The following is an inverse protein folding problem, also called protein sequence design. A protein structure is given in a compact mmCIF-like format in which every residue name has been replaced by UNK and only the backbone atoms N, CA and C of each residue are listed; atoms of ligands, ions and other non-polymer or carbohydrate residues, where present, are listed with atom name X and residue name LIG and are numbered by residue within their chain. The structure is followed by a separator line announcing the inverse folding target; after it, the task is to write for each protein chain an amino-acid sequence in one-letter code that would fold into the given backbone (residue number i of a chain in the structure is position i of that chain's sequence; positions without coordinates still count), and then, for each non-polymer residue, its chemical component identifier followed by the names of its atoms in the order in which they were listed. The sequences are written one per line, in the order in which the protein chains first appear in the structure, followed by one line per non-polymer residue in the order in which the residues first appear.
data_IF_095767639794
#
_entry.id   IF_095767639794
#
_cell.length_a   1.000
_cell.length_b   1.000
_cell.length_c   1.000
_cell.angle_alpha   90.00
_cell.angle_beta   90.00
_cell.angle_gamma   90.00
#
_symmetry.space_group_name_H-M   'P 1'
#
loop_
_entity.id
_entity.type
_entity.pdbx_description
1 polymer ?
#
# COMPACT_ATOMS: atom_id res chain seq x y z
N UNK A 1 -7.73 24.06 -18.04
CA UNK A 1 -7.27 24.05 -17.68
C UNK A 1 -7.48 23.40 -16.98
N UNK A 2 -7.90 23.13 -16.86
CA UNK A 2 -8.05 23.23 -16.51
C UNK A 2 -7.01 22.40 -15.99
N UNK A 3 -6.91 22.45 -16.01
CA UNK A 3 -6.70 21.38 -16.03
C UNK A 3 -5.22 21.58 -14.94
N UNK A 4 -5.40 22.40 -15.17
CA UNK A 4 -4.55 22.27 -14.10
C UNK A 4 -5.05 21.58 -13.10
N UNK A 5 -5.93 22.33 -12.64
CA UNK A 5 -6.37 21.72 -11.64
C UNK A 5 -6.29 20.60 -11.04
N UNK A 6 -6.01 20.14 -11.94
CA UNK A 6 -6.18 18.74 -11.14
C UNK A 6 -4.81 19.00 -10.97
N UNK A 7 -4.54 19.31 -11.12
CA UNK A 7 -2.83 19.51 -10.55
C UNK A 7 -2.67 19.65 -9.03
N UNK A 8 -3.37 20.20 -9.04
CA UNK A 8 -3.04 20.72 -7.72
C UNK A 8 -3.34 19.95 -6.83
N UNK A 9 -4.13 18.95 -7.37
CA UNK A 9 -4.30 18.25 -6.53
C UNK A 9 -3.42 17.66 -6.12
N UNK A 10 -2.58 17.62 -6.56
CA UNK A 10 -1.41 16.47 -6.52
C UNK A 10 -1.28 16.93 -5.51
N UNK A 11 -1.00 17.91 -4.55
CA UNK A 11 -0.17 18.78 -3.49
C UNK A 11 -1.09 17.79 -2.98
N UNK A 12 -2.40 18.03 -3.00
CA UNK A 12 -3.28 17.73 -1.74
C UNK A 12 -2.49 16.38 -1.46
N UNK A 13 -2.97 15.55 -1.90
CA UNK A 13 -2.64 13.98 -1.77
C UNK A 13 -1.36 14.23 -0.18
N UNK A 14 -0.85 15.29 0.11
CA UNK A 14 -0.11 15.35 0.81
C UNK A 14 -0.39 14.83 1.64
N UNK A 15 -1.38 15.75 2.47
CA UNK A 15 -2.01 15.50 3.45
C UNK A 15 -2.52 14.74 4.01
N UNK A 16 -3.80 14.30 3.08
CA UNK A 16 -4.57 13.47 2.96
C UNK A 16 -4.20 11.96 3.25
N UNK A 17 -2.53 11.71 2.49
CA UNK A 17 -2.27 11.24 2.33
C UNK A 17 -1.47 10.20 4.27
N UNK A 18 -1.54 11.19 4.70
CA UNK A 18 -0.78 10.81 5.76
C UNK A 18 -1.32 10.09 6.40
N UNK A 19 -2.98 10.32 5.92
CA UNK A 19 -3.93 9.17 6.94
C UNK A 19 -4.02 7.64 6.47
N UNK A 20 -3.23 7.60 5.23
CA UNK A 20 -3.52 6.41 4.81
C UNK A 20 -2.37 5.94 5.07
N UNK A 21 -1.31 5.49 5.79
CA UNK A 21 -0.47 5.18 6.07
C UNK A 21 0.24 3.45 5.73
N UNK A 22 -0.63 3.13 6.45
CA UNK A 22 -0.54 1.56 6.46
C UNK A 22 -0.28 1.14 4.96
N UNK A 23 -1.24 1.26 4.05
CA UNK A 23 -1.46 0.93 2.90
C UNK A 23 -0.34 1.25 2.28
N UNK A 24 -0.07 2.58 1.91
CA UNK A 24 0.85 3.63 1.10
C UNK A 24 2.11 3.23 1.59
N UNK A 25 2.14 2.49 2.90
CA UNK A 25 3.61 2.49 3.43
C UNK A 25 4.23 1.30 3.00
N UNK A 26 3.00 0.11 2.95
CA UNK A 26 3.74 -1.22 2.96
C UNK A 26 3.71 -1.38 1.21
N UNK A 27 3.20 -0.53 0.73
CA UNK A 27 3.19 -0.77 -0.80
C UNK A 27 4.79 0.24 -1.25
N UNK A 28 4.89 1.26 -0.45
CA UNK A 28 6.28 1.74 -1.41
C UNK A 28 7.29 1.00 -0.55
N UNK A 29 7.53 0.86 0.36
CA UNK A 29 8.96 -0.31 0.58
C UNK A 29 8.31 -1.44 0.18
N UNK A 30 7.67 -2.35 -0.49
CA UNK A 30 8.08 -3.59 -1.48
C UNK A 30 8.26 -3.20 -2.66
N UNK A 31 7.61 -1.67 -2.85
CA UNK A 31 7.80 -1.43 -4.41
C UNK A 31 9.90 -0.96 -4.49
N UNK A 32 9.85 -0.59 -3.69
CA UNK A 32 11.37 0.13 -3.39
C UNK A 32 12.52 -1.28 -3.47
N UNK A 33 12.06 -1.97 -2.60
CA UNK A 33 12.70 -3.54 -2.48
C UNK A 33 12.70 -3.90 -3.60
N UNK A 34 12.14 -3.91 -4.53
CA UNK A 34 11.29 -4.55 -5.45
C UNK A 34 11.16 -6.03 -5.72
N UNK A 35 9.97 -6.06 -4.52
CA UNK A 35 9.02 -7.01 -4.87
C UNK A 35 7.80 -6.89 -5.52
N UNK A 36 7.47 -5.73 -5.90
CA UNK A 36 6.19 -5.94 -6.06
C UNK A 36 6.56 -4.75 -7.49
N UNK A 37 5.28 -4.31 -8.58
CA UNK A 37 5.26 -3.42 -9.44
C UNK A 37 4.07 -2.49 -8.44
N UNK A 38 4.16 -1.42 -9.18
CA UNK A 38 2.99 -0.68 -9.23
C UNK A 38 1.67 -0.96 -9.33
N UNK A 39 1.58 -1.19 -10.12
CA UNK A 39 0.65 -1.78 -10.70
C UNK A 39 -0.27 -2.77 -10.30
N UNK A 40 0.71 -3.72 -9.82
CA UNK A 40 0.45 -4.94 -9.25
C UNK A 40 -0.06 -4.52 -7.37
N UNK A 41 0.47 -3.69 -6.80
CA UNK A 41 0.09 -2.82 -5.60
C UNK A 41 -1.21 -2.07 -5.89
N UNK A 42 -1.68 -2.10 -7.09
CA UNK A 42 -3.15 -1.01 -7.09
C UNK A 42 -4.32 -2.34 -7.33
N UNK A 43 -3.61 -3.43 -7.95
CA UNK A 43 -4.95 -4.50 -8.29
C UNK A 43 -4.91 -5.14 -6.38
N UNK A 44 -3.73 -5.27 -5.82
CA UNK A 44 -4.08 -5.53 -4.22
C UNK A 44 -5.04 -4.76 -3.58
N UNK A 45 -4.62 -3.52 -4.11
CA UNK A 45 -5.51 -2.07 -3.15
C UNK A 45 -7.19 -2.70 -3.62
N UNK A 46 -7.14 -2.47 -4.98
CA UNK A 46 -8.60 -2.58 -5.86
C UNK A 46 -8.91 -3.48 -4.98
N UNK A 47 -8.76 -4.91 -4.93
CA UNK A 47 -9.32 -6.17 -4.34
C UNK A 47 -9.63 -5.87 -2.87
N UNK A 48 -8.69 -5.26 -2.24
CA UNK A 48 -9.12 -5.06 -0.49
C UNK A 48 -10.32 -4.38 -0.66
N UNK A 49 -10.01 -3.35 -1.35
CA UNK A 49 -11.56 -2.16 -1.24
C UNK A 49 -12.85 -2.94 -1.98
N UNK A 50 -12.44 -3.89 -2.71
CA UNK A 50 -13.99 -4.71 -3.36
C UNK A 50 -14.52 -5.50 -2.08
N UNK A 51 -13.45 -6.40 -1.26
CA UNK A 51 -13.94 -7.22 -0.23
C UNK A 51 -14.82 -6.88 0.80
N UNK A 52 -13.95 -5.19 1.10
CA UNK A 52 -14.35 -4.52 2.38
C UNK A 52 -15.72 -4.17 1.84
N UNK A 53 -15.91 -3.69 0.66
CA UNK A 53 -17.12 -3.33 -0.15
C UNK A 53 -18.45 -4.37 -0.13
N UNK A 54 -17.92 -6.00 0.56
CA UNK A 54 -18.38 -6.95 0.16
C UNK A 54 -19.40 -7.37 1.74
N UNK A 55 -18.73 -6.89 2.37
CA UNK A 55 -18.50 -6.88 3.95
C UNK A 55 -17.78 -7.73 4.33
N UNK A 56 -16.98 -8.33 3.65
CA UNK A 56 -16.11 -9.35 4.17
C UNK A 56 -15.02 -8.92 5.06
N UNK A 57 -14.41 -9.73 5.64
CA UNK A 57 -13.61 -9.51 6.95
C UNK A 57 -12.47 -8.95 6.21
N UNK A 58 -11.67 -7.37 6.61
CA UNK A 58 -10.64 -7.15 6.18
C UNK A 58 -9.23 -7.70 6.00
N UNK A 59 -8.81 -8.06 5.23
CA UNK A 59 -7.77 -8.32 4.92
C UNK A 59 -6.17 -7.33 4.78
N UNK A 60 -4.94 -7.78 5.40
CA UNK A 60 -4.05 -7.07 5.40
C UNK A 60 -3.47 -7.17 4.00
N UNK A 61 -3.19 -5.92 3.16
CA UNK A 61 -2.94 -5.74 1.83
C UNK A 61 -1.33 -6.59 1.44
N UNK A 62 -0.50 -7.03 2.85
CA UNK A 62 0.90 -7.97 2.01
C UNK A 62 -0.27 -9.34 2.23
N UNK A 63 -1.25 -9.49 2.50
CA UNK A 63 -1.74 -11.11 2.69
C UNK A 63 -2.27 -11.23 1.10
N UNK A 64 -2.97 -9.87 1.05
CA UNK A 64 -3.48 -9.59 -0.73
C UNK A 64 -2.26 -10.68 -1.40
N UNK A 65 -1.27 -9.67 -1.34
CA UNK A 65 -0.45 -9.52 -2.60
C UNK A 65 0.27 -11.04 -2.45
N UNK A 66 0.44 -11.55 -1.32
CA UNK A 66 0.28 -13.23 -1.26
C UNK A 66 -0.05 -13.90 -1.80
N UNK A 67 -1.38 -13.62 -1.78
CA UNK A 67 -2.33 -14.32 -2.05
C UNK A 67 -2.37 -14.24 -3.63
N UNK A 68 -2.23 -13.53 -4.08
CA UNK A 68 -2.62 -13.12 -5.67
C UNK A 68 -1.31 -13.63 -6.54
N UNK A 69 -0.39 -14.10 -5.51
CA UNK A 69 1.04 -14.34 -6.08
C UNK A 69 1.89 -13.40 -6.28
N UNK A 70 1.59 -12.07 -5.93
CA UNK A 70 2.77 -11.04 -6.03
C UNK A 70 3.49 -10.90 -5.21
N UNK A 71 3.28 -11.32 -4.45
CA UNK A 71 4.56 -11.73 -3.56
C UNK A 71 4.97 -12.66 -2.85
N UNK A 72 5.78 -13.23 -2.16
CA UNK A 72 6.13 -14.58 -1.06
C UNK A 72 6.11 -14.20 -0.12
N UNK A 73 5.50 -15.25 1.09
CA UNK A 73 5.40 -14.88 2.52
C UNK A 73 6.78 -14.54 2.70
N UNK A 74 8.07 -14.69 2.56
CA UNK A 74 9.25 -13.66 2.99
C UNK A 74 9.19 -12.74 2.57
N UNK A 75 9.41 -12.05 1.39
CA UNK A 75 9.15 -10.78 0.93
C UNK A 75 7.95 -10.14 1.56
N UNK A 76 6.51 -10.43 2.27
CA UNK A 76 6.13 -9.68 2.82
C UNK A 76 6.57 -9.86 4.56
N UNK A 77 7.18 -10.50 4.60
CA UNK A 77 7.35 -10.47 6.14
C UNK A 77 9.00 -9.62 6.53
N UNK A 78 9.30 -9.76 5.62
CA UNK A 78 10.48 -8.95 5.53
C UNK A 78 10.33 -7.05 4.89
N UNK A 79 9.00 -6.74 4.47
CA UNK A 79 8.59 -5.94 3.94
C UNK A 79 8.14 -4.78 5.76
N UNK A 80 7.32 -6.17 6.52
CA UNK A 80 6.76 -6.06 7.22
C UNK A 80 8.02 -5.95 8.63
N UNK A 81 8.75 -6.29 8.63
CA UNK A 81 10.16 -6.64 9.47
C UNK A 81 10.60 -5.08 9.20
N UNK A 82 10.25 -4.29 7.89
CA UNK A 82 11.25 -2.76 7.71
C UNK A 82 10.59 -2.16 8.32
N UNK A 83 9.24 -2.34 8.01
CA UNK A 83 8.11 -1.15 9.08
C UNK A 83 8.22 -1.07 10.49
N UNK A 84 8.05 -2.26 10.82
CA UNK A 84 8.45 -2.48 12.18
C UNK A 84 9.55 -1.45 12.99
N UNK A 85 10.45 -1.68 12.10
CA UNK A 85 11.98 -1.22 12.43
C UNK A 85 11.82 0.42 12.69
N UNK A 86 11.22 0.82 11.16
CA UNK A 86 11.17 1.73 10.91
C UNK A 86 10.53 2.97 12.09
N UNK A 87 9.14 1.87 12.25
CA UNK A 87 8.61 2.43 13.36
C UNK A 87 9.42 2.60 15.34
N UNK A 88 9.80 1.66 15.13
CA UNK A 88 10.53 1.68 16.30
C UNK A 88 11.25 2.92 16.76
N UNK A 89 12.27 3.02 15.36
CA UNK A 89 13.28 4.38 15.47
C UNK A 89 12.42 5.37 15.55
N UNK A 90 11.19 5.50 14.99
CA UNK A 90 10.79 7.08 15.15
C UNK A 90 10.34 6.87 16.85
N UNK A 91 10.18 6.23 17.79
CA UNK A 91 9.99 6.75 18.57
C UNK A 91 10.71 7.44 19.63
#
# INVERSE_FOLDING_TARGET
MTTALATQNLNIPKSPFSEEPVLSYFGAVARWMGFITTREILDAFALQVHEEGEGRERRKIGEICRDLGYMTQEQVDEVVAFLDAQRAASR
#
